data_IF_971819798455
#
_entry.id   IF_971819798455
#
_cell.length_a   1.000
_cell.length_b   1.000
_cell.length_c   1.000
_cell.angle_alpha   90.00
_cell.angle_beta   90.00
_cell.angle_gamma   90.00
#
_symmetry.space_group_name_H-M   'P 1'
#
loop_
_entity.id
_entity.type
_entity.pdbx_description
1 polymer ?
#
# COMPACT_ATOMS: atom_id res chain seq x y z
N UNK A 1 -20.74 -81.01 4.22
CA UNK A 1 -22.62 -80.44 4.67
C UNK A 1 -21.77 -78.95 5.15
N UNK A 2 -21.30 -78.52 3.62
CA UNK A 2 -21.19 -76.59 4.28
C UNK A 2 -21.74 -75.71 2.46
N UNK A 3 -22.23 -76.40 1.70
CA UNK A 3 -22.62 -75.40 0.18
C UNK A 3 -23.76 -75.04 -0.04
N UNK A 4 -24.42 -75.02 1.66
CA UNK A 4 -26.15 -74.35 0.81
C UNK A 4 -26.53 -72.77 1.76
N UNK A 5 -25.06 -71.98 2.52
CA UNK A 5 -25.77 -71.17 3.00
C UNK A 5 -25.02 -69.60 2.65
N UNK A 6 -23.81 -70.31 1.47
CA UNK A 6 -23.06 -69.04 0.51
C UNK A 6 -24.11 -68.59 -0.56
N UNK A 7 -25.05 -69.38 -0.77
CA UNK A 7 -25.62 -69.26 -2.08
C UNK A 7 -27.28 -68.14 -1.99
N UNK A 8 -27.63 -68.45 -0.55
CA UNK A 8 -28.38 -67.29 -0.31
C UNK A 8 -28.36 -66.36 -0.14
N UNK A 9 -27.77 -65.71 0.53
CA UNK A 9 -26.88 -64.29 0.96
C UNK A 9 -26.54 -63.80 -0.65
N UNK A 10 -26.11 -64.18 -1.39
CA UNK A 10 -26.14 -63.92 -2.75
C UNK A 10 -27.28 -63.48 -3.38
N UNK A 11 -28.23 -64.37 -3.01
CA UNK A 11 -29.80 -64.52 -3.85
C UNK A 11 -30.79 -63.17 -3.24
N UNK A 12 -30.24 -62.75 -1.78
CA UNK A 12 -31.07 -61.69 -1.65
C UNK A 12 -30.72 -60.39 -1.38
N UNK A 13 -29.14 -60.46 -2.37
CA UNK A 13 -28.94 -59.03 -2.14
C UNK A 13 -29.56 -58.86 -4.21
N UNK A 14 -29.74 -59.74 -5.12
CA UNK A 14 -29.76 -59.71 -5.78
C UNK A 14 -31.61 -59.36 -6.53
N UNK A 15 -32.24 -59.63 -4.93
CA UNK A 15 -33.92 -59.35 -5.22
C UNK A 15 -34.36 -58.12 -4.62
N UNK A 16 -33.58 -57.41 -3.56
CA UNK A 16 -33.80 -56.14 -2.79
C UNK A 16 -33.49 -54.63 -3.47
N UNK A 17 -34.03 -54.32 -4.29
CA UNK A 17 -34.36 -53.39 -5.31
C UNK A 17 -34.15 -51.70 -4.74
N UNK A 18 -33.82 -52.04 -3.83
CA UNK A 18 -33.99 -50.59 -2.15
C UNK A 18 -32.11 -50.31 -2.04
N UNK A 19 -31.74 -51.18 -1.78
CA UNK A 19 -29.97 -50.96 -1.18
C UNK A 19 -29.24 -50.26 -2.52
N UNK A 20 -29.35 -50.59 -4.21
CA UNK A 20 -28.79 -49.96 -5.30
C UNK A 20 -29.50 -48.65 -5.51
N UNK A 21 -30.75 -48.62 -4.79
CA UNK A 21 -30.87 -46.95 -5.08
C UNK A 21 -30.72 -46.05 -3.55
N UNK A 22 -30.45 -46.79 -2.39
CA UNK A 22 -29.99 -45.80 -1.31
C UNK A 22 -28.82 -45.53 -1.89
N UNK A 23 -27.59 -46.47 -1.79
CA UNK A 23 -26.36 -45.75 -2.10
C UNK A 23 -26.14 -44.91 -3.14
N UNK A 24 -27.44 -45.09 -3.88
CA UNK A 24 -26.85 -44.26 -5.53
C UNK A 24 -27.62 -42.81 -5.07
N UNK A 25 -28.36 -42.24 -4.47
CA UNK A 25 -28.47 -41.29 -3.53
C UNK A 25 -27.32 -40.86 -2.42
N UNK A 26 -26.88 -41.60 -2.06
CA UNK A 26 -26.29 -41.31 -0.68
C UNK A 26 -24.73 -40.56 -1.86
N UNK A 27 -24.46 -41.26 -2.44
CA UNK A 27 -22.97 -41.26 -3.73
C UNK A 27 -23.67 -39.69 -4.25
N UNK A 28 -24.46 -39.67 -5.08
CA UNK A 28 -25.43 -38.59 -5.53
C UNK A 28 -24.71 -37.42 -4.70
N UNK A 29 -25.52 -37.33 -3.16
CA UNK A 29 -25.38 -36.19 -2.70
C UNK A 29 -24.09 -36.01 -1.87
N UNK A 30 -23.15 -36.84 -1.72
CA UNK A 30 -21.81 -36.68 -1.44
C UNK A 30 -21.25 -35.48 -2.60
N UNK A 31 -21.28 -36.37 -4.21
CA UNK A 31 -20.89 -35.55 -5.16
C UNK A 31 -21.67 -34.05 -4.95
N UNK A 32 -22.64 -34.27 -4.94
CA UNK A 32 -23.22 -32.77 -4.83
C UNK A 32 -22.77 -32.02 -3.65
N UNK A 33 -22.94 -32.77 -2.37
CA UNK A 33 -21.96 -31.63 -0.93
C UNK A 33 -20.35 -31.28 -1.34
N UNK A 34 -19.30 -32.26 -2.40
CA UNK A 34 -17.88 -31.51 -3.03
C UNK A 34 -18.27 -30.43 -3.87
N UNK A 35 -19.07 -30.56 -4.98
CA UNK A 35 -19.35 -29.72 -5.74
C UNK A 35 -19.98 -28.19 -5.26
N UNK A 36 -20.40 -28.43 -4.20
CA UNK A 36 -20.70 -27.08 -3.13
C UNK A 36 -19.37 -26.84 -2.75
N UNK A 37 -18.97 -27.39 -2.23
CA UNK A 37 -17.69 -27.30 -1.78
C UNK A 37 -16.60 -26.58 -2.56
N UNK A 38 -16.21 -26.87 -3.50
CA UNK A 38 -15.53 -26.08 -4.62
C UNK A 38 -16.06 -24.97 -5.25
N UNK A 39 -17.17 -24.93 -5.33
CA UNK A 39 -17.72 -23.59 -5.96
C UNK A 39 -17.78 -22.32 -4.74
N UNK A 40 -18.40 -23.09 -3.58
CA UNK A 40 -17.79 -21.87 -2.57
C UNK A 40 -16.87 -21.28 -2.50
N UNK A 41 -15.27 -22.42 -2.31
CA UNK A 41 -14.02 -22.23 -2.14
C UNK A 41 -13.67 -21.28 -3.41
N UNK A 42 -14.25 -21.04 -4.38
CA UNK A 42 -13.72 -19.91 -5.11
C UNK A 42 -13.07 -18.83 -4.63
N UNK A 43 -12.37 -18.07 -5.39
CA UNK A 43 -11.61 -16.57 -4.99
C UNK A 43 -12.57 -15.80 -5.00
N UNK A 44 -13.21 -15.38 -5.98
CA UNK A 44 -14.60 -14.41 -6.11
C UNK A 44 -15.50 -14.63 -4.45
N UNK A 45 -15.50 -15.81 -4.51
CA UNK A 45 -16.88 -16.11 -3.08
C UNK A 45 -16.41 -15.61 -2.01
N UNK A 46 -15.00 -15.97 -1.92
CA UNK A 46 -13.84 -15.55 -0.60
C UNK A 46 -13.69 -13.96 -0.43
N UNK A 47 -13.32 -13.42 -1.63
CA UNK A 47 -13.32 -12.06 -2.10
C UNK A 47 -14.72 -11.39 -1.36
N UNK A 48 -15.78 -11.95 -1.98
CA UNK A 48 -17.22 -11.04 -1.46
C UNK A 48 -17.89 -11.07 -0.09
N UNK A 49 -17.16 -12.51 0.35
CA UNK A 49 -17.47 -12.86 2.18
C UNK A 49 -16.48 -12.07 3.07
N UNK A 50 -15.60 -11.21 2.09
CA UNK A 50 -14.77 -10.51 3.18
C UNK A 50 -15.57 -9.18 3.20
N UNK A 51 -15.68 -8.85 1.83
CA UNK A 51 -16.25 -7.36 2.23
C UNK A 51 -17.56 -7.27 2.79
N UNK A 52 -18.33 -8.39 2.45
CA UNK A 52 -19.19 -8.50 3.66
C UNK A 52 -18.67 -8.51 4.84
N UNK A 53 -18.12 -9.29 5.61
CA UNK A 53 -17.28 -9.36 6.83
C UNK A 53 -16.82 -8.00 7.16
N UNK A 54 -16.12 -7.38 6.27
CA UNK A 54 -16.16 -5.65 6.38
C UNK A 54 -16.84 -4.35 6.47
N UNK A 55 -18.05 -5.01 5.88
CA UNK A 55 -18.89 -4.04 5.63
C UNK A 55 -19.96 -4.38 7.26
N UNK A 56 -19.87 -5.48 8.04
CA UNK A 56 -20.63 -5.96 9.32
C UNK A 56 -19.46 -5.09 10.28
N UNK A 57 -18.59 -5.31 10.13
CA UNK A 57 -17.83 -4.69 11.30
C UNK A 57 -17.60 -3.10 10.94
N UNK A 58 -17.73 -2.53 9.74
CA UNK A 58 -17.73 -1.50 9.72
C UNK A 58 -18.86 -0.75 10.50
N UNK A 59 -20.44 -1.29 10.19
CA UNK A 59 -21.93 -1.03 11.19
C UNK A 59 -21.76 -1.22 12.46
N UNK A 60 -21.11 -2.47 13.07
CA UNK A 60 -21.05 -2.38 14.27
C UNK A 60 -19.87 -1.13 15.02
N UNK A 61 -19.01 -0.53 13.95
CA UNK A 61 -18.17 0.68 14.58
C UNK A 61 -18.63 1.91 14.68
N UNK A 62 -19.90 2.50 14.02
CA UNK A 62 -20.91 3.57 13.86
C UNK A 62 -20.48 3.93 12.49
N UNK A 63 -19.83 2.87 11.20
CA UNK A 63 -19.49 3.55 10.13
C UNK A 63 -20.57 3.66 9.00
N UNK A 64 -20.32 3.92 7.81
CA UNK A 64 -21.05 3.90 6.57
C UNK A 64 -20.84 2.23 6.13
N UNK A 65 -22.53 1.43 5.75
CA UNK A 65 -22.82 0.22 5.68
C UNK A 65 -23.36 -0.51 4.07
N UNK A 66 -23.22 -0.96 3.59
CA UNK A 66 -24.15 -1.12 2.54
C UNK A 66 -25.55 -2.32 3.37
N UNK A 67 -25.22 -3.10 4.15
CA UNK A 67 -25.69 -3.54 5.31
C UNK A 67 -25.98 -3.41 6.73
N UNK A 68 -26.34 -2.40 7.20
CA UNK A 68 -26.56 -1.64 8.64
C UNK A 68 -26.68 -2.97 9.90
N UNK A 69 -26.90 -3.89 9.61
CA UNK A 69 -27.52 -4.77 10.23
C UNK A 69 -26.34 -6.10 10.12
N UNK A 70 -25.54 -6.02 8.94
CA UNK A 70 -24.59 -7.22 8.45
C UNK A 70 -25.41 -8.03 7.19
N UNK A 71 -24.88 -8.20 6.44
CA UNK A 71 -25.34 -9.11 5.09
C UNK A 71 -24.24 -10.21 5.24
N UNK A 72 -24.81 -11.54 5.08
CA UNK A 72 -24.56 -12.52 4.60
C UNK A 72 -24.37 -13.43 2.73
N UNK A 73 -23.89 -14.18 2.79
CA UNK A 73 -23.37 -14.13 1.28
C UNK A 73 -24.80 -14.64 0.65
N UNK A 74 -25.82 -14.96 1.61
CA UNK A 74 -27.12 -15.83 1.22
C UNK A 74 -28.15 -14.57 0.70
N UNK A 75 -28.08 -13.38 1.95
CA UNK A 75 -28.78 -12.11 1.60
C UNK A 75 -28.48 -11.50 0.67
N UNK A 76 -27.38 -11.70 0.03
CA UNK A 76 -26.73 -10.53 -1.30
C UNK A 76 -27.42 -11.54 -2.90
N UNK A 77 -27.40 -13.26 -2.53
CA UNK A 77 -27.75 -13.79 -3.32
C UNK A 77 -29.59 -13.60 -3.74
N UNK A 78 -30.13 -13.32 -2.28
CA UNK A 78 -31.67 -13.53 -2.12
C UNK A 78 -31.91 -12.24 -3.19
N UNK A 79 -30.71 -10.87 -2.94
CA UNK A 79 -31.36 -9.31 -3.48
C UNK A 79 -31.04 -9.72 -5.18
N UNK A 80 -29.77 -10.45 -5.53
CA UNK A 80 -29.28 -10.96 -7.11
C UNK A 80 -30.71 -11.57 -7.96
N UNK A 81 -30.93 -12.53 -6.65
CA UNK A 81 -32.41 -13.09 -7.31
C UNK A 81 -33.45 -12.27 -7.86
N UNK A 82 -33.82 -11.11 -7.48
CA UNK A 82 -34.92 -9.85 -7.91
C UNK A 82 -34.83 -9.89 -9.59
N UNK A 83 -33.64 -9.96 -9.73
CA UNK A 83 -33.85 -9.54 -11.51
C UNK A 83 -32.81 -9.81 -12.26
N UNK A 84 -32.62 -10.04 -13.73
CA UNK A 84 -31.43 -11.19 -14.14
C UNK A 84 -30.37 -10.21 -14.37
N UNK A 85 -30.45 -8.72 -14.54
CA UNK A 85 -29.17 -8.15 -13.99
C UNK A 85 -28.24 -8.68 -12.80
N UNK A 86 -29.14 -8.22 -11.51
CA UNK A 86 -28.11 -8.46 -10.70
C UNK A 86 -27.93 -10.19 -10.41
N UNK A 87 -28.13 -11.31 -10.60
CA UNK A 87 -27.76 -12.70 -10.60
C UNK A 87 -26.45 -12.68 -11.58
N UNK A 88 -26.75 -12.00 -13.20
CA UNK A 88 -25.30 -11.75 -13.70
C UNK A 88 -24.19 -10.90 -13.09
N UNK A 89 -24.40 -10.25 -12.80
CA UNK A 89 -23.30 -9.13 -11.78
C UNK A 89 -22.83 -10.20 -11.13
N UNK A 90 -23.47 -10.79 -10.12
CA UNK A 90 -22.76 -11.42 -8.78
C UNK A 90 -22.16 -13.28 -9.19
N UNK A 91 -22.78 -13.33 -10.30
CA UNK A 91 -21.99 -14.94 -11.07
C UNK A 91 -20.77 -14.39 -11.67
N UNK A 92 -20.97 -12.85 -12.42
CA UNK A 92 -19.34 -12.85 -12.74
C UNK A 92 -18.41 -11.79 -11.94
N UNK A 93 -18.97 -11.23 -11.17
CA UNK A 93 -18.25 -11.24 -10.10
C UNK A 93 -17.36 -12.13 -9.22
N UNK A 94 -18.04 -13.64 -9.19
CA UNK A 94 -17.67 -14.48 -8.51
C UNK A 94 -16.83 -15.41 -9.39
N UNK A 95 -17.24 -15.37 -10.88
CA UNK A 95 -16.73 -16.54 -11.41
C UNK A 95 -15.10 -15.95 -12.52
N UNK A 96 -15.04 -14.44 -13.10
CA UNK A 96 -14.24 -13.68 -13.42
C UNK A 96 -13.40 -12.76 -12.70
N UNK A 97 -13.36 -13.40 -11.53
CA UNK A 97 -12.57 -12.68 -10.14
C UNK A 97 -11.09 -13.25 -9.73
N UNK A 98 -10.01 -12.71 -10.91
CA UNK A 98 -8.73 -13.07 -11.17
C UNK A 98 -8.25 -12.99 -9.56
N UNK A 99 -8.42 -12.45 -9.12
CA UNK A 99 -7.84 -12.00 -7.49
C UNK A 99 -7.50 -13.41 -7.13
N UNK A 100 -5.99 -13.11 -5.99
CA UNK A 100 -5.44 -14.46 -4.94
C UNK A 100 -6.86 -14.33 -3.91
N UNK A 101 -7.85 -15.49 -3.45
CA UNK A 101 -8.18 -15.42 -2.19
C UNK A 101 -7.49 -14.96 -1.25
N UNK A 102 -8.48 -13.74 -0.19
CA UNK A 102 -8.32 -13.89 1.09
C UNK A 102 -7.10 -14.79 1.95
N UNK A 103 -6.03 -14.53 1.81
CA UNK A 103 -5.31 -15.07 2.82
C UNK A 103 -5.63 -14.86 4.39
N UNK A 104 -6.80 -15.30 5.07
CA UNK A 104 -7.12 -15.47 6.24
C UNK A 104 -7.01 -14.34 7.12
N UNK A 105 -7.69 -13.24 6.91
CA UNK A 105 -6.73 -11.65 7.26
C UNK A 105 -6.81 -11.70 8.20
N UNK A 106 -6.02 -10.60 9.03
CA UNK A 106 -6.12 -9.82 9.76
C UNK A 106 -6.34 -8.94 10.38
N UNK A 107 -7.90 -9.33 10.66
CA UNK A 107 -9.55 -8.32 10.27
C UNK A 107 -9.39 -7.46 11.21
N UNK A 108 -8.82 -7.31 12.25
CA UNK A 108 -8.15 -7.09 13.50
C UNK A 108 -7.05 -5.55 13.25
N UNK A 109 -6.21 -5.16 12.27
CA UNK A 109 -6.30 -4.50 12.05
C UNK A 109 -6.87 -3.78 11.22
N UNK A 110 -6.82 -2.27 11.54
CA UNK A 110 -8.03 -1.96 10.47
C UNK A 110 -7.43 -0.81 9.69
N UNK A 111 -6.07 -1.42 9.51
CA UNK A 111 -5.18 -0.69 7.87
C UNK A 111 -4.95 -1.62 7.45
N UNK A 112 -4.74 -3.09 8.00
CA UNK A 112 -4.43 -4.06 6.85
C UNK A 112 -6.06 -4.41 5.98
N UNK A 113 -7.07 -4.38 7.00
CA UNK A 113 -9.01 -4.45 6.54
C UNK A 113 -8.83 -3.29 5.77
N UNK A 114 -8.51 -2.03 5.35
CA UNK A 114 -8.91 -1.39 4.63
C UNK A 114 -8.36 -1.41 3.38
N UNK A 115 -6.54 -1.30 3.22
CA UNK A 115 -5.98 -1.52 2.45
C UNK A 115 -6.64 -2.96 1.68
N UNK A 116 -6.83 -4.48 2.21
CA UNK A 116 -7.13 -5.30 1.74
C UNK A 116 -8.76 -5.32 0.85
N UNK A 117 -9.33 -4.79 1.28
CA UNK A 117 -11.00 -4.13 0.98
C UNK A 117 -10.54 -3.11 -0.66
N UNK A 118 -9.95 -2.27 -0.09
CA UNK A 118 -9.48 -1.39 -1.60
C UNK A 118 -8.58 -2.21 -2.74
N UNK A 119 -7.90 -3.36 -1.91
CA UNK A 119 -7.39 -4.46 -3.14
C UNK A 119 -8.08 -5.43 -4.01
N UNK A 120 -9.07 -5.83 -3.60
CA UNK A 120 -10.50 -6.33 -3.52
C UNK A 120 -11.26 -5.55 -4.88
N UNK A 121 -11.83 -4.26 -4.45
CA UNK A 121 -12.16 -3.49 -5.02
C UNK A 121 -11.61 -3.09 -6.26
N UNK A 122 -10.00 -3.05 -6.25
CA UNK A 122 -9.72 -3.36 -7.40
C UNK A 122 -9.43 -4.39 -8.61
N UNK A 123 -9.59 -5.00 -7.80
CA UNK A 123 -10.15 -6.67 -8.96
C UNK A 123 -11.92 -6.89 -9.49
N UNK A 124 -12.19 -6.35 -8.76
CA UNK A 124 -13.83 -5.73 -9.20
C UNK A 124 -13.77 -5.05 -10.21
N UNK A 125 -13.23 -3.55 -10.38
CA UNK A 125 -12.87 -2.65 -11.17
C UNK A 125 -12.38 -3.17 -12.54
N UNK A 126 -11.50 -3.73 -12.65
CA UNK A 126 -10.73 -4.90 -13.44
C UNK A 126 -11.65 -5.94 -14.10
N UNK A 127 -12.54 -6.55 -13.57
CA UNK A 127 -14.18 -7.07 -14.39
C UNK A 127 -14.73 -6.47 -14.99
N UNK A 128 -15.35 -4.95 -14.64
CA UNK A 128 -16.14 -4.58 -14.86
C UNK A 128 -15.56 -3.80 -16.21
N UNK A 129 -14.28 -3.46 -15.49
CA UNK A 129 -13.77 -2.43 -17.12
C UNK A 129 -13.66 -3.43 -18.12
N UNK A 130 -13.41 -4.52 -18.25
CA UNK A 130 -12.67 -5.47 -19.16
C UNK A 130 -13.94 -5.05 -20.39
N UNK A 131 -12.80 -5.26 -21.46
CA UNK A 131 -13.43 -5.88 -23.00
C UNK A 131 -14.12 -7.03 -22.69
N UNK A 132 -13.47 -8.04 -22.12
CA UNK A 132 -14.20 -9.67 -22.25
C UNK A 132 -15.41 -9.87 -22.25
N UNK A 133 -16.13 -8.91 -21.78
CA UNK A 133 -17.79 -9.16 -21.86
C UNK A 133 -18.50 -8.38 -22.99
N UNK A 134 -17.77 -7.78 -24.24
CA UNK A 134 -17.63 -7.69 -25.36
C UNK A 134 -17.50 -9.01 -26.38
N UNK A 135 -17.01 -9.60 -25.66
CA UNK A 135 -16.52 -10.96 -26.56
C UNK A 135 -17.63 -12.20 -26.53
N UNK A 136 -18.57 -12.44 -27.19
CA UNK A 136 -19.70 -13.76 -27.06
C UNK A 136 -19.07 -15.11 -26.72
N UNK A 137 -17.78 -15.18 -27.06
CA UNK A 137 -17.26 -16.74 -26.86
C UNK A 137 -17.42 -16.76 -25.47
N UNK A 138 -16.35 -15.69 -25.08
CA UNK A 138 -16.56 -15.13 -23.20
C UNK A 138 -17.56 -15.16 -22.83
N UNK A 139 -18.98 -14.79 -23.56
CA UNK A 139 -20.23 -14.92 -22.77
C UNK A 139 -21.15 -16.03 -22.85
N UNK A 140 -20.93 -16.48 -23.85
CA UNK A 140 -21.62 -18.00 -24.21
C UNK A 140 -20.71 -18.90 -23.06
N UNK A 141 -19.78 -18.64 -23.36
CA UNK A 141 -18.56 -20.11 -22.09
C UNK A 141 -19.36 -19.74 -20.84
N UNK A 142 -18.96 -18.53 -20.09
CA UNK A 142 -19.81 -17.97 -19.13
C UNK A 142 -21.32 -18.42 -18.61
N UNK A 143 -21.97 -18.16 -19.96
CA UNK A 143 -23.47 -18.98 -19.47
C UNK A 143 -23.50 -20.30 -18.76
N UNK A 144 -22.85 -20.72 -20.07
CA UNK A 144 -22.59 -22.92 -19.85
C UNK A 144 -21.90 -23.03 -18.50
N UNK A 145 -21.07 -22.22 -17.90
CA UNK A 145 -20.82 -22.63 -16.26
C UNK A 145 -22.09 -21.89 -15.47
N UNK A 146 -22.56 -20.62 -15.65
CA UNK A 146 -23.82 -20.86 -14.82
C UNK A 146 -24.89 -21.33 -14.62
N UNK A 147 -24.70 -22.57 -15.90
CA UNK A 147 -25.85 -23.54 -16.03
C UNK A 147 -25.36 -24.70 -14.99
N UNK A 148 -24.37 -24.74 -14.62
CA UNK A 148 -23.43 -25.61 -14.32
C UNK A 148 -23.77 -25.98 -12.46
N UNK A 149 -23.60 -24.31 -12.43
CA UNK A 149 -23.33 -23.87 -10.85
C UNK A 149 -24.32 -22.97 -10.44
N UNK A 150 -25.21 -22.74 -10.63
CA UNK A 150 -25.87 -21.28 -10.28
C UNK A 150 -27.02 -21.94 -9.14
N UNK A 151 -27.12 -23.39 -8.82
CA UNK A 151 -27.93 -24.36 -8.11
C UNK A 151 -27.28 -24.33 -7.06
N UNK A 152 -25.78 -24.42 -6.67
CA UNK A 152 -24.98 -24.63 -5.58
C UNK A 152 -24.84 -23.14 -5.42
N UNK A 153 -25.03 -22.18 -5.96
CA UNK A 153 -25.26 -20.60 -5.58
C UNK A 153 -26.60 -20.35 -4.67
N UNK A 154 -27.26 -21.03 -5.09
CA UNK A 154 -28.98 -20.38 -5.28
C UNK A 154 -29.63 -19.63 -5.76
N UNK A 155 -28.62 -19.10 -7.06
CA UNK A 155 -29.27 -18.80 -8.16
C UNK A 155 -30.27 -18.82 -8.79
N UNK A 156 -31.09 -18.21 -9.25
CA UNK A 156 -32.72 -18.52 -10.09
C UNK A 156 -31.87 -18.74 -11.44
N UNK A 157 -32.90 -19.65 -12.09
CA UNK A 157 -33.05 -19.62 -13.83
C UNK A 157 -33.01 -19.00 -14.62
N UNK A 158 -32.31 -17.98 -15.81
CA UNK A 158 -32.54 -17.26 -16.73
C UNK A 158 -32.12 -17.65 -17.80
N UNK A 159 -32.86 -17.38 -18.93
CA UNK A 159 -32.37 -17.19 -20.22
C UNK A 159 -30.77 -17.42 -21.11
N UNK A 160 -30.96 -17.84 -21.62
CA UNK A 160 -29.49 -17.46 -22.28
C UNK A 160 -29.47 -15.78 -22.65
N UNK A 161 -30.34 -15.39 -22.88
CA UNK A 161 -31.31 -13.86 -23.76
C UNK A 161 -30.98 -12.71 -22.77
N UNK A 162 -31.86 -13.29 -21.71
CA UNK A 162 -31.70 -12.32 -20.52
C UNK A 162 -29.98 -12.20 -20.20
N UNK A 163 -28.90 -13.52 -19.97
CA UNK A 163 -28.13 -13.55 -19.34
C UNK A 163 -27.40 -12.50 -20.18
N UNK A 164 -26.98 -12.30 -21.40
CA UNK A 164 -26.87 -11.99 -22.65
C UNK A 164 -27.31 -10.52 -22.84
N UNK A 165 -28.12 -10.07 -22.48
CA UNK A 165 -28.71 -8.60 -22.02
C UNK A 165 -28.11 -8.22 -21.12
N UNK A 166 -28.74 -8.65 -20.17
CA UNK A 166 -27.74 -7.99 -19.13
C UNK A 166 -26.25 -7.99 -19.10
N UNK A 167 -25.59 -9.16 -19.40
CA UNK A 167 -23.56 -8.61 -20.20
C UNK A 167 -23.57 -7.49 -20.69
N UNK A 168 -24.49 -7.56 -21.72
CA UNK A 168 -24.16 -6.03 -22.28
C UNK A 168 -24.93 -4.80 -21.61
N UNK A 169 -25.83 -4.94 -20.84
CA UNK A 169 -26.46 -3.91 -19.87
C UNK A 169 -24.93 -3.65 -19.11
N UNK A 170 -24.34 -4.31 -18.53
CA UNK A 170 -23.42 -4.40 -17.60
C UNK A 170 -22.61 -3.31 -18.43
N UNK A 171 -22.32 -4.14 -19.42
CA UNK A 171 -20.65 -3.52 -20.54
C UNK A 171 -21.29 -2.34 -21.02
N UNK A 172 -22.63 -1.59 -20.91
CA UNK A 172 -22.59 -0.20 -21.16
C UNK A 172 -22.50 0.91 -20.00
N UNK A 173 -22.88 -0.01 -18.85
CA UNK A 173 -22.40 0.82 -17.42
C UNK A 173 -21.22 0.63 -16.95
N UNK A 174 -20.12 -0.11 -17.74
CA UNK A 174 -18.64 -0.18 -16.85
C UNK A 174 -18.16 0.80 -16.37
N UNK A 175 -18.31 2.12 -17.35
CA UNK A 175 -17.70 3.39 -16.69
C UNK A 175 -18.13 3.60 -15.48
N UNK A 176 -19.14 3.82 -15.47
CA UNK A 176 -20.06 4.47 -14.23
C UNK A 176 -19.96 3.27 -12.73
N UNK A 177 -19.92 2.00 -13.32
CA UNK A 177 -19.54 1.25 -12.07
C UNK A 177 -18.11 0.98 -11.71
N UNK A 178 -16.94 1.15 -12.78
CA UNK A 178 -15.45 1.30 -12.25
C UNK A 178 -15.27 2.90 -11.48
N UNK A 179 -16.29 3.98 -12.04
CA UNK A 179 -15.69 5.17 -11.35
C UNK A 179 -15.99 5.16 -9.91
N UNK A 180 -17.46 4.51 -9.75
CA UNK A 180 -18.21 4.51 -8.34
C UNK A 180 -17.07 3.54 -7.66
N UNK A 181 -16.41 2.44 -7.81
CA UNK A 181 -15.58 1.12 -7.18
C UNK A 181 -13.96 2.03 -7.23
N UNK A 182 -14.33 2.79 -7.92
CA UNK A 182 -12.44 3.56 -7.87
C UNK A 182 -12.85 4.72 -7.03
N UNK A 183 -13.74 5.33 -6.63
CA UNK A 183 -14.38 6.38 -5.48
C UNK A 183 -13.82 5.91 -3.92
N UNK A 184 -14.87 4.41 -4.08
CA UNK A 184 -14.40 3.80 -2.67
C UNK A 184 -13.71 3.10 -2.07
N UNK A 185 -12.56 2.76 -3.24
CA UNK A 185 -11.31 2.82 -3.49
C UNK A 185 -10.36 3.57 -2.69
N UNK A 186 -10.82 4.80 -3.38
CA UNK A 186 -9.45 5.84 -3.45
C UNK A 186 -10.05 6.30 -1.27
N UNK A 187 -11.96 6.37 -0.66
CA UNK A 187 -11.94 6.60 0.21
C UNK A 187 -11.23 5.96 1.36
N UNK A 188 -11.54 4.55 0.98
CA UNK A 188 -10.70 3.31 1.54
C UNK A 188 -9.46 3.65 2.13
N UNK A 189 -8.68 3.59 0.69
CA UNK A 189 -7.01 3.99 0.87
C UNK A 189 -7.09 5.37 1.75
N UNK A 190 -7.29 6.53 1.99
CA UNK A 190 -7.41 7.47 2.88
C UNK A 190 -7.72 7.39 4.38
N UNK A 191 -8.62 6.57 4.75
CA UNK A 191 -8.65 5.97 5.55
C UNK A 191 -7.72 5.01 6.44
N UNK A 192 -7.38 4.51 5.82
CA UNK A 192 -5.94 3.67 5.92
C UNK A 192 -4.43 4.25 6.61
N UNK A 193 -4.58 5.06 5.03
CA UNK A 193 -3.20 6.05 5.74
C UNK A 193 -3.86 7.33 6.71
N UNK A 194 -4.88 7.46 7.35
CA UNK A 194 -4.83 8.32 8.15
C UNK A 194 -4.92 7.30 9.73
N UNK A 195 -4.71 6.17 9.20
CA UNK A 195 -5.24 5.02 10.56
C UNK A 195 -3.14 4.89 10.65
N UNK A 196 -3.09 4.91 9.91
CA UNK A 196 -0.91 4.92 9.57
C UNK A 196 -0.36 5.92 10.37
N UNK A 197 -1.01 6.91 10.04
CA UNK A 197 -0.48 8.48 10.72
C UNK A 197 -0.75 8.13 12.22
N UNK A 198 -2.14 7.83 12.31
CA UNK A 198 -2.33 8.35 13.99
C UNK A 198 -1.57 7.08 14.64
N UNK A 199 -1.07 5.91 14.25
CA UNK A 199 -0.61 5.33 14.66
C UNK A 199 1.11 5.23 14.45
N UNK A 200 1.69 6.40 13.68
CA UNK A 200 2.64 6.46 13.78
C UNK A 200 3.19 7.62 14.78
N UNK A 201 2.13 8.58 14.87
CA UNK A 201 2.32 9.62 16.16
C UNK A 201 2.02 8.74 17.55
N UNK A 202 1.28 7.98 17.84
CA UNK A 202 0.98 7.95 18.76
C UNK A 202 2.62 6.69 19.40
N UNK A 203 3.54 6.21 18.42
CA UNK A 203 4.60 5.13 18.56
C UNK A 203 5.57 6.21 18.64
N UNK A 204 5.44 7.60 17.91
CA UNK A 204 6.37 9.01 18.20
C UNK A 204 6.23 9.61 19.66
N UNK A 205 4.80 9.49 19.91
CA UNK A 205 4.18 10.16 21.27
C UNK A 205 4.62 9.07 22.98
N UNK A 206 4.85 7.64 22.17
CA UNK A 206 5.35 6.81 23.33
C UNK A 206 6.88 6.71 22.95
N UNK A 207 7.73 6.89 22.12
CA UNK A 207 9.20 6.54 21.76
C UNK A 207 9.58 8.21 21.74
N UNK A 208 9.76 9.14 22.86
CA UNK A 208 10.17 10.73 22.68
C UNK A 208 11.75 10.43 21.97
N UNK A 209 12.30 11.67 21.21
CA UNK A 209 13.34 11.77 20.67
C UNK A 209 14.63 11.63 21.82
N UNK A 210 15.24 11.18 21.45
CA UNK A 210 16.65 11.07 22.65
C UNK A 210 17.60 11.52 21.49
N UNK A 211 18.52 12.28 22.38
CA UNK A 211 20.02 12.93 21.62
C UNK A 211 20.89 11.53 21.50
N UNK A 212 21.77 11.49 20.48
CA UNK A 212 22.66 10.77 20.01
C UNK A 212 23.83 11.31 19.83
N UNK A 213 24.55 10.78 20.98
CA UNK A 213 26.07 11.79 21.37
C UNK A 213 27.21 10.51 20.60
N UNK A 214 28.53 11.15 20.77
CA UNK A 214 29.88 10.18 20.49
C UNK A 214 29.66 10.07 18.34
N UNK A 215 28.87 10.23 17.92
CA UNK A 215 29.00 9.65 16.26
C UNK A 215 30.06 10.42 15.89
N UNK A 216 30.72 11.35 16.35
CA UNK A 216 32.41 11.87 15.71
C UNK A 216 33.25 11.42 16.48
N UNK A 217 33.20 10.60 17.12
CA UNK A 217 34.43 9.25 17.63
C UNK A 217 34.55 8.51 16.94
N UNK A 218 34.02 7.93 15.58
CA UNK A 218 34.21 7.24 15.30
C UNK A 218 35.56 7.74 14.24
N UNK A 219 35.57 8.84 14.23
CA UNK A 219 36.56 9.64 12.82
C UNK A 219 38.00 9.74 14.16
N UNK A 220 38.65 9.03 14.73
CA UNK A 220 39.37 8.87 15.62
C UNK A 220 41.15 9.32 15.26
N UNK A 221 41.28 9.17 13.97
CA UNK A 221 42.52 9.13 13.54
C UNK A 221 42.62 10.96 13.21
N UNK A 222 43.81 10.85 13.36
CA UNK A 222 44.27 12.15 13.10
C UNK A 222 44.39 12.83 11.69
N UNK A 223 43.64 12.49 10.77
CA UNK A 223 43.48 12.76 8.97
C UNK A 223 42.39 12.93 9.09
N UNK A 224 41.24 12.89 10.20
CA UNK A 224 39.98 13.63 9.76
C UNK A 224 38.78 14.55 10.69
N UNK A 225 40.10 15.29 11.68
CA UNK A 225 39.36 16.09 12.65
C UNK A 225 38.23 17.32 12.49
N UNK A 226 38.33 17.43 11.05
CA UNK A 226 36.92 18.34 10.41
C UNK A 226 35.60 17.63 10.47
N UNK A 227 35.89 16.38 10.19
CA UNK A 227 34.77 15.53 10.00
C UNK A 227 34.24 15.13 11.34
N UNK A 228 35.42 15.04 11.91
CA UNK A 228 34.80 15.07 13.88
C UNK A 228 34.18 15.56 14.05
N UNK A 229 34.45 17.02 14.02
CA UNK A 229 33.88 18.27 14.31
C UNK A 229 32.59 18.29 13.42
N UNK A 230 32.25 18.20 12.28
CA UNK A 230 31.26 18.35 11.39
C UNK A 230 30.13 17.32 12.20
N UNK A 231 30.35 16.21 12.41
CA UNK A 231 29.40 14.95 13.10
C UNK A 231 29.34 15.68 14.54
N UNK A 232 30.20 16.04 15.16
CA UNK A 232 29.60 16.84 16.62
C UNK A 232 28.86 17.62 16.67
N UNK A 233 28.76 18.21 15.49
CA UNK A 233 28.08 19.76 15.39
C UNK A 233 26.26 19.55 14.60
N UNK A 234 26.45 17.96 14.44
CA UNK A 234 25.35 17.85 13.87
C UNK A 234 24.50 17.22 14.99
N UNK A 235 23.14 17.90 15.17
CA UNK A 235 22.56 17.29 16.61
C UNK A 235 21.50 15.84 16.31
N UNK A 236 21.99 15.11 16.01
CA UNK A 236 21.34 13.77 15.80
C UNK A 236 20.31 13.33 17.21
N UNK A 237 19.75 12.57 16.96
CA UNK A 237 18.75 12.21 17.41
C UNK A 237 18.05 10.72 16.82
N UNK A 238 17.34 9.92 18.05
CA UNK A 238 16.52 8.65 18.00
C UNK A 238 15.38 8.67 18.64
N UNK A 239 14.48 7.84 18.42
CA UNK A 239 13.46 7.21 18.82
C UNK A 239 13.65 6.46 19.61
N UNK A 240 14.72 5.32 19.24
CA UNK A 240 14.96 3.81 19.29
C UNK A 240 16.76 3.59 20.08
N UNK A 241 16.53 3.61 21.07
CA UNK A 241 17.49 4.24 22.24
C UNK A 241 18.67 3.27 21.69
N UNK A 242 18.83 1.73 21.68
CA UNK A 242 19.76 0.71 21.72
C UNK A 242 19.66 0.55 20.00
N UNK A 243 19.73 1.18 19.23
CA UNK A 243 19.39 1.10 17.95
C UNK A 243 20.75 1.24 17.43
N UNK A 244 21.40 -0.11 16.02
CA UNK A 244 22.27 0.49 15.70
C UNK A 244 21.81 0.71 14.29
N UNK A 245 21.16 0.80 14.25
CA UNK A 245 20.54 1.23 13.40
C UNK A 245 20.46 2.26 12.43
N UNK A 246 21.53 2.88 11.40
CA UNK A 246 21.39 4.09 11.28
C UNK A 246 20.71 4.88 10.09
N UNK A 247 19.60 4.29 9.81
CA UNK A 247 18.47 4.52 9.51
C UNK A 247 17.08 5.01 10.00
N UNK A 248 17.60 4.53 11.74
CA UNK A 248 16.87 5.18 12.79
C UNK A 248 17.53 5.85 13.91
N UNK A 249 18.80 6.82 13.05
CA UNK A 249 19.64 8.16 13.61
C UNK A 249 19.30 8.90 12.78
N UNK A 250 18.80 10.20 12.82
CA UNK A 250 18.76 11.37 11.75
C UNK A 250 19.08 12.72 12.73
N UNK A 251 18.97 14.00 11.37
CA UNK A 251 18.64 15.06 12.37
C UNK A 251 17.53 15.95 11.78
N UNK A 252 16.95 16.63 11.94
CA UNK A 252 16.07 17.51 11.96
C UNK A 252 16.26 18.44 11.14
N UNK A 253 16.25 18.26 9.24
CA UNK A 253 16.38 19.67 8.55
C UNK A 253 15.02 20.42 8.14
N UNK A 254 14.67 21.24 8.96
CA UNK A 254 13.52 21.99 8.87
C UNK A 254 12.31 20.78 9.49
N UNK A 255 11.31 20.59 8.83
CA UNK A 255 10.18 19.42 8.78
C UNK A 255 10.79 17.83 8.48
N UNK A 256 11.85 17.92 7.74
CA UNK A 256 12.65 16.73 6.93
C UNK A 256 13.63 15.84 7.74
N UNK A 257 13.67 14.48 8.22
CA UNK A 257 14.63 13.95 9.06
C UNK A 257 15.72 13.61 8.06
N UNK A 258 16.64 13.89 8.12
CA UNK A 258 17.55 13.16 7.06
C UNK A 258 18.36 12.24 7.98
N UNK A 259 18.59 11.29 7.87
CA UNK A 259 19.28 9.89 8.25
C UNK A 259 21.30 9.98 8.41
N UNK A 260 21.39 9.35 9.26
CA UNK A 260 22.92 8.91 9.50
C UNK A 260 22.90 8.25 8.22
N UNK A 261 22.22 7.38 7.42
CA UNK A 261 22.41 6.48 6.92
C UNK A 261 22.81 6.98 5.33
N UNK A 262 21.82 7.88 4.80
CA UNK A 262 22.09 9.37 3.70
C UNK A 262 23.16 9.99 3.90
N UNK A 263 23.66 10.79 5.36
CA UNK A 263 24.67 11.51 5.43
C UNK A 263 26.03 10.60 5.27
N UNK A 264 26.40 9.39 6.41
CA UNK A 264 27.49 8.46 5.81
C UNK A 264 27.73 8.20 4.48
N UNK A 265 26.37 7.85 3.69
CA UNK A 265 26.48 7.46 2.62
C UNK A 265 27.23 8.90 1.42
N UNK A 266 26.48 10.12 1.76
CA UNK A 266 26.96 10.81 0.79
C UNK A 266 28.39 11.27 1.01
N UNK A 267 28.79 11.54 2.64
CA UNK A 267 30.11 11.52 2.57
C UNK A 267 31.04 11.07 1.84
N UNK A 268 30.65 9.62 2.10
CA UNK A 268 31.63 8.42 1.12
C UNK A 268 31.72 8.96 -0.28
N UNK A 269 30.71 8.90 -0.57
CA UNK A 269 30.98 9.07 -2.12
C UNK A 269 31.32 10.55 -2.64
N UNK A 270 31.18 11.70 -1.93
CA UNK A 270 32.08 12.92 -1.70
C UNK A 270 33.54 12.45 -1.47
N UNK A 271 34.50 11.79 -0.50
CA UNK A 271 35.54 11.35 -0.80
C UNK A 271 35.66 10.48 -1.68
N UNK A 272 35.44 9.77 -1.96
CA UNK A 272 35.40 9.19 -3.36
C UNK A 272 35.71 9.77 -4.68
N UNK A 273 35.36 10.91 -5.00
CA UNK A 273 35.14 11.71 -5.87
C UNK A 273 36.43 12.72 -5.60
N UNK A 274 36.44 13.00 -4.43
CA UNK A 274 37.45 14.05 -4.32
C UNK A 274 38.61 13.38 -4.43
N UNK A 275 38.33 12.19 -3.73
CA UNK A 275 40.36 11.26 -4.29
C UNK A 275 40.15 10.86 -5.91
N UNK A 276 39.03 10.80 -6.33
CA UNK A 276 39.21 10.37 -8.40
C UNK A 276 40.21 11.34 -8.88
N UNK A 277 40.40 12.43 -7.99
CA UNK A 277 40.98 13.90 -8.19
C UNK A 277 42.64 14.11 -8.10
N UNK A 278 42.55 12.71 -6.87
CA UNK A 278 43.93 13.13 -6.74
C UNK A 278 45.26 12.24 -7.47
N UNK A 279 44.28 11.02 -8.29
CA UNK A 279 44.97 10.23 -8.53
C UNK A 279 45.07 10.91 -9.98
N UNK A 280 44.91 12.42 -10.58
CA UNK A 280 45.33 12.94 -11.70
C UNK A 280 46.49 13.91 -11.09
N UNK A 281 46.61 14.31 -10.18
CA UNK A 281 47.48 15.01 -9.53
C UNK A 281 48.81 14.93 -8.75
N UNK A 282 48.96 13.73 -8.68
CA UNK A 282 50.16 12.99 -7.99
C UNK A 282 50.07 13.57 -6.44
N UNK A 283 49.12 14.38 -6.22
CA UNK A 283 49.70 14.83 -4.55
C UNK A 283 48.47 14.17 -3.60
N UNK A 284 49.10 14.32 -1.95
CA UNK A 284 48.04 13.12 -1.20
C UNK A 284 47.40 14.56 -0.80
N UNK A 285 46.13 14.43 -1.42
CA UNK A 285 44.96 14.91 -1.51
C UNK A 285 44.05 14.65 -0.03
N UNK A 286 44.41 13.35 0.28
CA UNK A 286 43.29 12.85 1.42
C UNK A 286 43.09 14.12 2.58
N UNK A 287 44.21 14.39 2.84
CA UNK A 287 43.55 14.89 4.42
C UNK A 287 42.84 16.47 3.51
N UNK A 288 42.82 16.85 2.53
CA UNK A 288 42.41 17.83 2.09
C UNK A 288 40.48 17.47 1.35
N UNK A 289 40.51 16.37 1.10
CA UNK A 289 39.61 15.93 0.66
C UNK A 289 38.45 15.58 2.02
N UNK A 290 38.98 15.19 2.79
CA UNK A 290 38.48 14.91 4.45
C UNK A 290 38.31 16.31 4.99
N UNK A 291 39.02 17.22 4.66
CA UNK A 291 38.81 18.70 5.48
C UNK A 291 37.80 19.94 4.53
N UNK A 292 37.52 19.39 3.08
CA UNK A 292 36.73 19.86 2.38
C UNK A 292 35.31 19.44 2.75
N UNK A 293 34.96 18.18 3.03
CA UNK A 293 34.36 17.36 3.21
C UNK A 293 33.44 18.12 4.58
N UNK A 294 34.58 18.05 5.65
CA UNK A 294 34.05 18.45 6.91
C UNK A 294 33.59 19.57 6.57
N UNK A 295 34.53 20.67 6.02
CA UNK A 295 34.25 22.39 6.17
C UNK A 295 32.39 22.43 5.41
N UNK A 296 31.99 21.14 4.46
CA UNK A 296 30.46 21.57 4.01
C UNK A 296 29.84 20.95 4.78
N UNK A 297 29.83 19.44 5.45
CA UNK A 297 29.10 19.39 6.40
C UNK A 297 29.07 20.30 7.55
N UNK A 298 30.20 21.05 8.26
CA UNK A 298 29.88 22.03 9.39
C UNK A 298 29.48 23.19 8.97
N UNK A 299 29.05 23.37 7.53
CA UNK A 299 28.22 24.72 7.05
C UNK A 299 27.25 24.47 6.94
N UNK A 300 26.79 22.96 6.68
CA UNK A 300 25.41 22.65 6.45
C UNK A 300 24.79 22.36 8.21
N UNK A 301 25.57 22.29 8.75
CA UNK A 301 24.73 22.42 10.18
C UNK A 301 24.67 23.22 10.64
N UNK A 302 25.84 24.40 10.68
CA UNK A 302 25.19 26.07 10.69
C UNK A 302 24.01 26.43 10.11
N UNK A 303 23.91 26.21 8.61
CA UNK A 303 22.30 26.48 8.25
C UNK A 303 21.01 25.55 9.14
N UNK A 304 21.09 24.39 8.97
CA UNK A 304 20.07 23.31 9.84
C UNK A 304 19.99 24.22 11.33
N UNK A 305 21.04 24.76 12.04
CA UNK A 305 20.23 25.45 13.09
C UNK A 305 20.12 26.67 13.22
N UNK A 306 20.04 27.65 12.30
CA UNK A 306 20.06 28.53 11.94
C UNK A 306 18.60 29.01 11.93
N UNK A 307 17.85 29.85 12.91
CA UNK A 307 16.59 29.72 13.25
C UNK A 307 16.27 30.99 12.41
N UNK A 308 16.83 31.69 11.98
CA UNK A 308 16.15 32.91 11.18
C UNK A 308 16.08 31.87 9.28
N UNK A 309 16.93 30.88 8.67
CA UNK A 309 16.34 30.24 7.78
C UNK A 309 15.19 29.88 8.14
N UNK A 310 14.05 29.75 7.20
CA UNK A 310 12.74 29.02 7.36
C UNK A 310 13.06 27.55 7.20
N UNK A 311 12.00 26.64 7.62
CA UNK A 311 12.08 24.99 7.59
C UNK A 311 12.02 25.09 6.14
N UNK A 312 11.11 25.60 5.44
CA UNK A 312 11.11 25.07 3.99
C UNK A 312 12.38 25.61 2.99
N UNK A 313 12.97 26.71 3.05
CA UNK A 313 14.24 26.83 2.76
C UNK A 313 15.58 25.92 3.05
N UNK A 314 15.13 25.27 4.47
CA UNK A 314 15.98 24.05 4.81
C UNK A 314 15.90 22.97 3.86
N UNK A 315 14.78 22.71 3.96
CA UNK A 315 14.30 21.46 2.90
C UNK A 315 14.52 21.74 1.70
N UNK A 316 14.17 22.62 1.28
CA UNK A 316 14.35 23.15 -0.11
C UNK A 316 16.16 22.96 -0.72
N UNK A 317 16.57 23.57 -0.01
CA UNK A 317 18.02 24.12 -0.03
C UNK A 317 18.94 22.65 0.13
N UNK A 318 18.39 21.70 1.01
CA UNK A 318 18.56 20.24 0.61
C UNK A 318 18.12 19.31 -0.59
N UNK A 319 17.35 19.69 -0.96
CA UNK A 319 16.32 19.12 -2.00
C UNK A 319 17.14 19.06 -3.36
N UNK A 320 17.91 20.21 -3.82
CA UNK A 320 18.35 21.38 -4.81
C UNK A 320 20.00 20.77 -4.68
N UNK A 321 20.10 20.27 -3.82
CA UNK A 321 21.31 20.12 -3.33
C UNK A 321 21.97 18.67 -3.33
N UNK A 322 20.56 17.87 -3.28
CA UNK A 322 20.60 16.01 -3.59
C UNK A 322 20.45 15.77 -4.99
N UNK A 323 21.94 14.62 -5.42
CA UNK A 323 21.36 14.07 -6.45
C UNK A 323 21.66 12.70 -7.09
N UNK A 324 20.26 12.44 -7.34
CA UNK A 324 20.24 10.98 -7.08
C UNK A 324 19.78 10.17 -5.69
N UNK A 325 20.03 8.68 -5.53
CA UNK A 325 19.96 8.41 -4.62
C UNK A 325 20.49 8.81 -3.02
N UNK A 326 21.80 9.08 -3.51
CA UNK A 326 22.92 8.79 -2.61
C UNK A 326 23.75 9.55 -2.34
N UNK A 327 23.59 10.70 -3.21
CA UNK A 327 24.57 11.90 -2.86
C UNK A 327 23.83 13.27 -2.65
N UNK A 328 24.57 13.95 -1.53
CA UNK A 328 24.13 15.70 -1.46
C UNK A 328 25.59 16.13 -1.38
N UNK A 329 25.10 17.28 -1.54
CA UNK A 329 26.46 18.61 -1.71
C UNK A 329 25.81 19.36 0.11
N UNK A 330 26.22 18.86 0.77
CA UNK A 330 25.88 19.38 2.36
C UNK A 330 26.45 21.19 2.05
N UNK A 331 27.95 21.68 0.93
CA UNK A 331 28.46 22.97 1.25
C UNK A 331 27.35 23.45 0.24
N UNK A 332 26.90 23.39 -0.77
CA UNK A 332 25.80 23.58 -1.79
C UNK A 332 24.56 23.85 -1.21
N UNK A 333 24.00 22.75 -0.70
CA UNK A 333 22.69 23.18 0.10
C UNK A 333 23.08 24.21 1.32
N UNK A 334 23.91 24.42 1.94
CA UNK A 334 24.35 25.43 2.93
C UNK A 334 24.21 27.07 2.31
N UNK A 335 24.80 27.06 0.83
CA UNK A 335 25.01 28.20 0.57
C UNK A 335 23.59 28.60 -0.27
N UNK A 336 23.10 27.53 -0.80
CA UNK A 336 21.58 27.67 -1.46
C UNK A 336 20.41 28.68 -0.33
N UNK A 337 21.11 27.93 0.97
CA UNK A 337 20.14 28.86 2.15
C UNK A 337 20.57 30.10 2.36
N UNK A 338 21.90 30.45 2.58
CA UNK A 338 22.57 31.72 2.29
C UNK A 338 21.55 32.63 1.45
N UNK A 339 22.02 32.37 0.13
CA UNK A 339 21.44 33.05 -1.11
C UNK A 339 19.79 33.43 -1.20
N UNK A 340 18.97 32.51 -0.90
CA UNK A 340 18.15 33.09 -0.27
C UNK A 340 17.54 33.25 0.94
N UNK A 341 18.10 33.15 1.88
CA UNK A 341 17.96 34.45 2.80
C UNK A 341 18.40 36.28 2.55
N UNK A 342 19.61 35.96 1.68
CA UNK A 342 20.14 36.89 1.36
C UNK A 342 19.01 38.19 0.25
N UNK A 343 18.27 37.19 -0.76
CA UNK A 343 17.34 37.73 -1.50
C UNK A 343 16.08 37.79 -1.12
N UNK A 344 15.64 37.19 -0.11
CA UNK A 344 14.19 37.23 0.80
C UNK A 344 14.76 38.94 1.34
N UNK A 345 15.43 39.28 2.16
CA UNK A 345 16.13 40.07 2.73
C UNK A 345 15.94 41.50 1.77
N UNK A 346 16.67 41.33 0.54
CA UNK A 346 16.57 42.48 -0.83
C UNK A 346 14.95 42.48 -1.03
N UNK A 347 14.37 42.11 -1.02
CA UNK A 347 12.92 42.23 -1.02
C UNK A 347 11.78 42.23 0.50
N UNK A 348 12.40 42.50 1.34
CA UNK A 348 11.76 43.23 3.04
C UNK A 348 11.10 42.05 3.52
N UNK A 349 11.71 40.33 2.89
CA UNK A 349 11.43 39.34 3.99
C UNK A 349 10.32 38.97 3.10
N UNK A 350 9.48 39.49 2.40
CA UNK A 350 7.53 39.34 1.50
C UNK A 350 8.38 38.00 0.48
N UNK A 351 7.49 37.22 0.03
CA UNK A 351 6.71 36.75 -1.06
C UNK A 351 7.82 35.59 -1.48
N UNK A 352 8.30 35.43 -2.49
CA UNK A 352 9.16 34.21 -2.57
C UNK A 352 10.82 34.25 -3.60
N UNK A 353 11.57 33.31 -2.87
CA UNK A 353 12.74 33.64 -4.11
C UNK A 353 13.03 32.27 -4.59
N UNK A 354 13.47 32.22 -5.88
CA UNK A 354 13.76 30.94 -6.65
C UNK A 354 14.71 30.60 -5.80
N UNK A 355 15.12 29.58 -6.17
CA UNK A 355 16.60 29.02 -5.63
C UNK A 355 17.38 28.31 -6.91
N UNK A 356 17.31 27.40 -7.32
CA UNK A 356 17.50 26.72 -8.95
C UNK A 356 16.97 26.39 -9.86
N UNK A 357 16.01 25.37 -9.30
CA UNK A 357 14.47 24.70 -9.77
C UNK A 357 13.32 25.29 -9.01
N UNK A 358 13.09 25.53 -7.77
CA UNK A 358 12.21 25.75 -6.95
C UNK A 358 12.35 27.14 -6.41
N UNK A 359 10.73 28.06 -6.55
CA UNK A 359 10.65 29.36 -5.83
C UNK A 359 10.00 28.53 -4.02
N UNK A 360 10.83 29.40 -3.27
CA UNK A 360 10.50 29.12 -1.61
C UNK A 360 10.21 30.51 -1.08
N UNK A 361 9.33 30.05 -0.38
CA UNK A 361 8.43 31.69 0.49
C UNK A 361 9.67 32.19 1.17
N UNK A 362 9.75 33.59 1.52
CA UNK A 362 10.36 34.30 2.53
C UNK A 362 9.77 34.25 4.20
N UNK A 363 10.74 34.79 4.97
CA UNK A 363 9.90 34.31 6.27
C UNK A 363 8.63 35.30 6.50
N UNK A 364 8.30 36.02 6.21
CA UNK A 364 6.95 36.72 6.62
C UNK A 364 6.14 36.17 5.20
N UNK A 365 6.01 35.50 4.35
CA UNK A 365 4.80 35.15 3.57
C UNK A 365 3.81 34.77 4.04
N UNK A 366 2.80 35.08 4.25
CA UNK A 366 1.60 34.45 4.82
C UNK A 366 0.45 33.44 4.08
N UNK A 367 0.86 33.43 2.85
CA UNK A 367 0.09 32.36 1.77
C UNK A 367 -0.62 33.42 0.92
N UNK A 368 -1.13 33.07 -0.49
CA UNK A 368 -1.80 33.58 -1.12
C UNK A 368 -3.16 33.65 -0.48
N UNK A 369 -4.18 34.89 0.33
CA UNK A 369 -5.60 34.89 0.71
C UNK A 369 -5.69 34.22 2.20
N UNK A 370 -4.57 34.79 3.23
CA UNK A 370 -4.67 34.56 3.94
C UNK A 370 -4.26 36.28 5.18
N UNK A 371 -4.83 36.68 5.60
CA UNK A 371 -4.78 38.10 6.41
C UNK A 371 -4.33 38.11 7.69
#
# INVERSE_FOLDING_TARGET
>A
MTFKKSVFIWMVCSFISGCGLAQRTQINNEYQKQQAEIVHSKAGVQALNYVLEDDKLTANEGGESLCPKGCTFQDVVEKANTCPIGITALYLSIHDYAGQPPSTYKIEDKSVRYSTVADILNKYSLIFGSSALSDPNHVSKVYSDFLKERDYFGLNSISEQDFKQSVGDLYKRRSEIVIKISSMRAQILSKSSQIEKEKAIAQDKANPEMPVVGLGDVFSSKKAPALRDAYSKLSFVTRSPSTNNPMKVYIHVGKYNLTLYRINLSVKEQLSECQRISAYSGYDIEAQCFDQVGRGLSNFAKMVKDPNTPDMTKVAALDEASFGNNYIDFDHAARLAVMHNAMCKKQGDDGYVEMVTVAVPCKNYKGAGMN
#
